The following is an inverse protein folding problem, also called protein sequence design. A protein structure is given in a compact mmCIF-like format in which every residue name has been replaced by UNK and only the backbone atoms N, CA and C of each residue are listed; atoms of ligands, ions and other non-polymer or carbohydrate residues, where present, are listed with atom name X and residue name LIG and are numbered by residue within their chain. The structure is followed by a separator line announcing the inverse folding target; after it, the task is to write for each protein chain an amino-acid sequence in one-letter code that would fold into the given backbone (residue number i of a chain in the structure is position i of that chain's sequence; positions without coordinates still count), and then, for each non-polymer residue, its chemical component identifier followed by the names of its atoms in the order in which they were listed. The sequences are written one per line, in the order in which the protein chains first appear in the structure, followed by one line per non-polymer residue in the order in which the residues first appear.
data_IF_588607936759
#
_entry.id   IF_588607936759
#
_cell.length_a   1.000
_cell.length_b   1.000
_cell.length_c   1.000
_cell.angle_alpha   90.00
_cell.angle_beta   90.00
_cell.angle_gamma   90.00
#
_symmetry.space_group_name_H-M   'P 1'
#
loop_
_entity.id
_entity.type
_entity.pdbx_description
1 polymer ?
#
# COMPACT_ATOMS: atom_id res chain seq x y z
N UNK A 1 -35.38 32.45 -2.39
CA UNK A 1 -33.89 31.15 -3.04
C UNK A 1 -34.50 29.97 -1.56
N UNK A 2 -34.92 28.54 -2.60
CA UNK A 2 -34.86 27.53 -1.38
C UNK A 2 -33.58 27.09 -1.68
N UNK A 3 -33.04 26.93 -0.21
CA UNK A 3 -32.48 26.13 0.12
C UNK A 3 -32.47 24.42 0.06
N UNK A 4 -31.75 24.17 -1.35
CA UNK A 4 -32.19 22.52 -1.15
C UNK A 4 -31.21 21.96 0.06
N UNK A 5 -31.78 21.97 0.96
CA UNK A 5 -30.89 20.84 1.98
C UNK A 5 -30.88 19.52 1.76
N UNK A 6 -29.78 18.95 1.06
CA UNK A 6 -29.47 17.74 1.09
C UNK A 6 -29.38 17.16 2.42
N UNK A 7 -30.06 16.73 2.69
CA UNK A 7 -29.83 15.91 3.95
C UNK A 7 -28.86 14.65 3.35
N UNK A 8 -27.65 15.34 3.95
CA UNK A 8 -26.38 14.14 4.06
C UNK A 8 -26.69 13.30 4.61
N UNK A 9 -27.27 11.94 4.56
CA UNK A 9 -27.01 10.75 4.61
C UNK A 9 -26.23 10.42 5.99
N UNK A 10 -25.97 11.18 7.21
CA UNK A 10 -25.05 10.51 8.35
C UNK A 10 -25.01 9.17 7.97
N UNK A 11 -24.31 8.55 7.39
CA UNK A 11 -23.37 7.02 7.86
C UNK A 11 -22.87 7.37 8.94
N UNK A 12 -23.44 6.58 10.12
CA UNK A 12 -23.00 5.97 11.17
C UNK A 12 -21.53 5.17 11.02
N UNK A 13 -20.49 5.18 9.53
CA UNK A 13 -19.51 4.51 9.60
C UNK A 13 -18.20 4.74 10.81
N UNK A 14 -18.49 3.87 11.64
CA UNK A 14 -17.57 3.73 12.75
C UNK A 14 -16.27 3.15 11.84
N UNK A 15 -15.39 4.06 11.29
CA UNK A 15 -14.53 3.15 10.72
C UNK A 15 -13.72 2.44 11.77
N UNK A 16 -13.58 0.97 11.54
CA UNK A 16 -12.84 -0.02 12.56
C UNK A 16 -11.25 0.59 13.23
N UNK A 17 -11.20 0.73 14.18
CA UNK A 17 -10.17 1.25 15.39
C UNK A 17 -8.60 0.10 14.51
N UNK A 18 -8.73 -0.57 14.11
CA UNK A 18 -7.73 -2.00 13.11
C UNK A 18 -8.54 -2.33 11.76
N UNK A 19 -7.60 -2.09 10.81
CA UNK A 19 -7.95 -2.70 9.58
C UNK A 19 -7.47 -3.94 8.82
N UNK A 20 -7.94 -4.84 8.47
CA UNK A 20 -6.95 -6.21 8.38
C UNK A 20 -5.65 -5.46 7.53
N UNK A 21 -5.56 -4.35 6.71
CA UNK A 21 -4.68 -3.92 5.97
C UNK A 21 -3.29 -2.89 6.90
N UNK A 22 -4.32 -2.21 7.92
CA UNK A 22 -3.13 -1.89 9.36
C UNK A 22 -2.86 -2.74 9.97
N UNK A 23 -3.53 -4.21 10.16
CA UNK A 23 -2.60 -4.79 10.19
C UNK A 23 -1.27 -5.63 9.78
N UNK A 24 -1.53 -5.97 8.21
CA UNK A 24 -0.57 -6.20 7.33
C UNK A 24 0.48 -5.21 7.12
N UNK A 25 0.14 -4.10 7.34
CA UNK A 25 1.48 -2.86 7.44
C UNK A 25 2.57 -3.11 8.54
N UNK A 26 1.47 -3.59 9.92
CA UNK A 26 2.40 -3.61 11.35
C UNK A 26 3.26 -4.51 10.97
N UNK A 27 2.87 -5.57 10.57
CA UNK A 27 3.64 -6.41 10.07
C UNK A 27 4.87 -6.18 9.45
N UNK A 28 4.79 -6.34 8.17
CA UNK A 28 5.62 -5.55 7.10
C UNK A 28 7.08 -4.94 7.81
N UNK A 29 5.99 -3.84 8.46
CA UNK A 29 7.40 -2.67 9.17
C UNK A 29 8.38 -3.31 10.52
N UNK A 30 7.32 -4.19 11.01
CA UNK A 30 8.19 -5.13 12.16
C UNK A 30 9.38 -6.28 11.66
N UNK A 31 8.89 -6.77 10.15
CA UNK A 31 10.06 -7.70 9.51
C UNK A 31 10.65 -6.95 9.08
N UNK A 32 10.48 -6.01 8.00
CA UNK A 32 11.71 -4.83 7.78
C UNK A 32 12.46 -4.39 8.47
N UNK A 33 12.36 -4.16 9.90
CA UNK A 33 12.90 -3.22 11.22
C UNK A 33 13.86 -4.62 11.33
N UNK A 34 14.10 -5.93 11.27
CA UNK A 34 14.42 -6.95 11.46
C UNK A 34 15.73 -7.50 10.20
N UNK A 35 15.88 -6.67 9.09
CA UNK A 35 16.58 -7.13 8.16
C UNK A 35 18.07 -6.63 8.39
N UNK A 36 18.91 -7.06 8.02
CA UNK A 36 20.25 -6.62 8.00
C UNK A 36 20.45 -5.99 6.68
N UNK A 37 22.10 -5.68 6.57
CA UNK A 37 22.23 -4.22 5.81
C UNK A 37 21.97 -4.91 4.35
N UNK A 38 22.95 -6.06 4.41
CA UNK A 38 23.34 -7.08 2.97
C UNK A 38 21.19 -7.53 2.54
N UNK A 39 21.13 -7.31 3.14
CA UNK A 39 19.32 -8.58 3.34
C UNK A 39 18.37 -7.11 2.61
N UNK A 40 18.93 -6.04 3.04
CA UNK A 40 17.81 -4.87 2.83
C UNK A 40 18.36 -4.65 1.30
N UNK A 41 20.05 -4.42 1.53
CA UNK A 41 20.37 -4.19 -0.36
C UNK A 41 20.37 -4.86 -1.03
N UNK A 42 19.79 -6.27 -1.12
CA UNK A 42 19.60 -7.66 -1.81
C UNK A 42 17.93 -6.97 -2.38
N UNK A 43 16.99 -7.05 -1.29
CA UNK A 43 15.81 -6.49 -1.47
C UNK A 43 15.57 -4.98 -2.42
N UNK A 44 16.38 -4.32 -2.17
CA UNK A 44 16.55 -3.44 -3.16
C UNK A 44 16.78 -3.11 -4.45
N UNK A 45 17.54 -4.51 -4.99
CA UNK A 45 18.25 -4.07 -6.26
C UNK A 45 17.30 -5.00 -7.19
N UNK A 46 16.51 -5.94 -5.88
CA UNK A 46 15.75 -6.72 -6.38
C UNK A 46 14.16 -5.74 -7.27
N UNK A 47 14.13 -5.04 -6.06
CA UNK A 47 12.87 -4.20 -6.35
C UNK A 47 13.09 -3.18 -7.58
N UNK A 48 14.16 -2.18 -7.63
CA UNK A 48 14.67 -1.56 -8.84
C UNK A 48 14.83 -2.48 -10.10
N UNK A 49 15.44 -3.82 -10.13
CA UNK A 49 14.97 -4.50 -11.10
C UNK A 49 13.47 -4.65 -11.62
N UNK A 50 12.48 -5.19 -11.08
CA UNK A 50 11.31 -5.03 -11.19
C UNK A 50 10.72 -3.67 -11.96
N UNK A 51 10.60 -2.73 -10.99
CA UNK A 51 10.30 -1.10 -11.43
C UNK A 51 10.90 -0.69 -13.03
N UNK A 52 12.47 -0.58 -12.45
CA UNK A 52 13.04 -0.12 -13.90
C UNK A 52 13.88 -1.10 -14.50
N UNK A 53 14.24 -2.25 -13.78
CA UNK A 53 14.71 -3.41 -14.69
C UNK A 53 14.44 -3.47 -16.50
N UNK A 54 13.19 -3.27 -16.65
CA UNK A 54 12.52 -3.39 -18.01
C UNK A 54 12.33 -4.96 -18.84
N UNK A 55 11.16 -5.64 -18.02
CA UNK A 55 11.54 -7.14 -18.82
C UNK A 55 11.00 -6.61 -20.01
N UNK A 56 11.95 -7.12 -20.77
CA UNK A 56 11.62 -7.10 -22.08
C UNK A 56 11.05 -8.13 -22.87
N UNK A 57 9.95 -8.41 -22.06
CA UNK A 57 8.81 -9.29 -22.80
C UNK A 57 7.93 -8.02 -22.96
N UNK A 58 6.74 -8.98 -23.74
CA UNK A 58 5.53 -8.99 -24.26
C UNK A 58 4.79 -7.12 -23.91
N UNK A 59 4.87 -6.79 -24.70
CA UNK A 59 4.09 -5.56 -25.34
C UNK A 59 4.34 -5.74 -26.89
N UNK A 60 3.39 -6.77 -27.73
CA UNK A 60 3.08 -6.65 -29.13
C UNK A 60 4.19 -7.11 -30.02
N UNK A 61 3.89 -8.21 -30.62
CA UNK A 61 4.26 -8.54 -31.54
C UNK A 61 2.93 -8.84 -32.16
#
# INVERSE_FOLDING_TARGET
MKKTASAGHRRNFDYPATTKGGERVARVRAEANRLSESERESLFKKGMQMIYGGTKETVGR
#
